data_IF_210525415036
#
_entry.id   IF_210525415036
#
_cell.length_a   1.000
_cell.length_b   1.000
_cell.length_c   1.000
_cell.angle_alpha   90.00
_cell.angle_beta   90.00
_cell.angle_gamma   90.00
#
_symmetry.space_group_name_H-M   'P 1'
#
loop_
_entity.id
_entity.type
_entity.pdbx_description
1 polymer ?
#
# COMPACT_ATOMS: atom_id res chain seq x y z
N UNK A 1 19.76 7.56 -10.99
CA UNK A 1 20.24 7.19 -9.97
C UNK A 1 19.93 8.70 -9.02
N UNK A 2 18.58 8.81 -8.57
CA UNK A 2 17.95 9.90 -7.73
C UNK A 2 18.56 9.40 -6.39
N UNK A 3 19.57 10.37 -5.94
CA UNK A 3 19.82 10.54 -3.78
C UNK A 3 18.38 10.65 -2.92
N UNK A 4 18.13 9.74 -2.12
CA UNK A 4 16.95 10.28 -1.40
C UNK A 4 17.21 11.71 -1.05
N UNK A 5 15.60 12.59 -0.79
CA UNK A 5 15.56 13.75 -0.54
C UNK A 5 16.17 13.70 0.77
N UNK A 6 17.35 14.82 1.26
CA UNK A 6 17.41 15.21 2.75
C UNK A 6 16.12 15.54 3.84
N UNK A 7 15.49 14.84 4.09
CA UNK A 7 14.33 14.42 5.40
C UNK A 7 13.42 13.51 4.59
N UNK A 8 13.35 12.73 3.50
CA UNK A 8 12.88 11.46 3.44
C UNK A 8 12.55 10.97 4.28
N UNK A 9 11.26 9.86 4.50
CA UNK A 9 11.44 8.50 5.41
C UNK A 9 12.39 7.72 4.68
N UNK A 10 12.20 7.23 4.10
CA UNK A 10 13.15 6.30 3.37
C UNK A 10 14.28 6.71 2.54
N UNK A 11 15.21 5.42 2.85
CA UNK A 11 16.49 5.80 1.85
C UNK A 11 16.57 4.74 0.79
N UNK A 12 16.96 4.72 -0.36
CA UNK A 12 17.40 4.19 -1.34
C UNK A 12 18.43 2.71 -1.08
N UNK A 13 19.19 2.79 -0.11
CA UNK A 13 20.02 1.82 1.03
C UNK A 13 19.41 0.56 1.74
N UNK A 14 18.00 1.32 2.18
CA UNK A 14 16.81 0.19 2.63
C UNK A 14 16.17 -0.61 2.21
N UNK A 15 16.08 -0.66 0.60
CA UNK A 15 14.88 -1.14 -0.04
C UNK A 15 16.30 -2.67 -0.49
N UNK A 16 15.58 -3.23 0.30
CA UNK A 16 16.60 -4.92 -0.36
C UNK A 16 15.37 -5.27 -1.74
N UNK A 17 16.32 -6.13 -2.44
CA UNK A 17 16.01 -6.55 -3.29
C UNK A 17 16.15 -8.08 -3.64
N UNK A 18 14.59 -9.00 -3.69
CA UNK A 18 14.64 -10.21 -4.09
C UNK A 18 14.73 -10.53 -6.13
N UNK A 19 15.56 -11.32 -6.41
CA UNK A 19 15.33 -12.07 -7.82
C UNK A 19 13.76 -12.50 -7.79
N UNK A 20 13.52 -13.43 -7.01
CA UNK A 20 12.17 -14.31 -7.07
C UNK A 20 11.37 -14.28 -5.29
N UNK A 21 10.20 -14.30 -5.82
CA UNK A 21 9.32 -14.39 -4.47
C UNK A 21 9.44 -15.53 -3.87
N UNK A 22 9.45 -15.97 -2.75
CA UNK A 22 10.18 -17.16 -1.93
C UNK A 22 8.15 -17.29 -1.57
N UNK A 23 8.12 -18.83 -0.99
CA UNK A 23 6.93 -19.03 -0.82
C UNK A 23 6.07 -18.07 0.50
N UNK A 24 4.92 -17.40 0.06
CA UNK A 24 4.55 -16.37 1.12
C UNK A 24 3.44 -17.32 1.90
N UNK A 25 3.30 -16.93 3.26
CA UNK A 25 2.30 -17.34 4.12
C UNK A 25 0.94 -16.31 3.79
N UNK A 26 1.21 -15.06 3.61
CA UNK A 26 -0.09 -14.40 3.20
C UNK A 26 0.68 -13.42 1.84
N UNK A 27 -1.20 -12.88 1.02
CA UNK A 27 -0.62 -12.52 0.11
C UNK A 27 -2.03 -11.45 0.22
N UNK A 28 -1.60 -9.86 0.05
CA UNK A 28 -3.00 -8.89 0.13
C UNK A 28 -2.67 -7.93 -0.78
N UNK A 29 -3.68 -7.32 -1.49
CA UNK A 29 -3.82 -6.19 -2.64
C UNK A 29 -3.60 -4.80 -1.73
N UNK A 30 -3.13 -3.79 -0.95
CA UNK A 30 -3.05 -2.46 -0.87
C UNK A 30 -3.83 -1.59 -2.37
N UNK A 31 -4.84 -0.90 -1.43
CA UNK A 31 -5.32 -0.05 -2.70
C UNK A 31 -5.69 1.63 -1.66
N UNK A 32 -5.24 2.48 -2.22
CA UNK A 32 -5.54 3.97 -2.57
C UNK A 32 -6.21 4.44 -3.41
N UNK A 33 -7.55 4.34 -3.52
CA UNK A 33 -8.09 4.94 -4.82
C UNK A 33 -8.34 6.39 -5.04
N UNK A 34 -7.89 6.73 -5.91
CA UNK A 34 -7.64 8.50 -6.35
C UNK A 34 -8.99 9.31 -5.41
N UNK A 35 -9.65 10.47 -5.47
CA UNK A 35 -10.03 10.63 -4.40
C UNK A 35 -10.95 11.97 -5.66
N UNK A 36 -10.59 12.41 -6.83
CA UNK A 36 -10.91 12.46 -8.18
C UNK A 36 -11.11 12.04 -9.30
N UNK A 37 -12.08 12.00 -10.26
CA UNK A 37 -12.01 11.70 -11.38
C UNK A 37 -11.53 13.14 -12.32
N UNK A 38 -11.38 12.27 -13.46
CA UNK A 38 -10.28 13.45 -14.88
C UNK A 38 -8.95 13.37 -15.31
N UNK A 39 -8.77 13.52 -16.25
CA UNK A 39 -7.48 13.79 -16.63
C UNK A 39 -6.16 14.17 -16.09
N UNK A 40 -6.67 14.74 -15.33
CA UNK A 40 -5.92 15.66 -13.65
C UNK A 40 -6.20 14.82 -12.67
N UNK A 41 -6.16 13.92 -12.67
CA UNK A 41 -6.69 12.63 -11.17
C UNK A 41 -5.55 12.20 -10.70
N UNK A 42 -5.19 12.05 -9.70
CA UNK A 42 -4.63 11.33 -9.14
C UNK A 42 -4.12 10.31 -9.56
N UNK A 43 -3.36 9.30 -9.13
CA UNK A 43 -3.49 8.13 -9.60
C UNK A 43 -3.98 7.15 -8.52
N UNK A 44 -4.43 6.27 -8.52
CA UNK A 44 -5.08 4.90 -7.83
C UNK A 44 -3.47 4.11 -7.42
N UNK A 45 -3.32 3.85 -6.32
CA UNK A 45 -2.09 3.19 -5.72
C UNK A 45 -2.73 1.53 -5.50
N UNK A 46 -2.10 0.54 -6.29
CA UNK A 46 -2.48 -0.96 -6.03
C UNK A 46 -1.43 -1.11 -5.68
N UNK A 47 -0.51 -1.96 -4.74
CA UNK A 47 0.39 -2.58 -4.45
C UNK A 47 0.00 -3.99 -4.03
N UNK A 48 0.58 -5.11 -4.90
CA UNK A 48 0.74 -6.70 -4.27
C UNK A 48 1.76 -6.72 -3.74
N UNK A 49 1.43 -7.35 -2.34
CA UNK A 49 2.35 -7.31 -1.48
C UNK A 49 2.05 -8.84 -0.58
N UNK A 50 3.11 -9.49 -0.18
CA UNK A 50 3.05 -10.98 0.75
C UNK A 50 4.00 -10.62 1.89
N UNK A 51 3.85 -12.10 2.59
CA UNK A 51 4.68 -11.52 4.15
C UNK A 51 5.06 -13.29 3.45
N UNK A 52 6.61 -13.76 4.10
CA UNK A 52 6.92 -14.49 4.44
C UNK A 52 7.59 -14.56 5.26
N UNK A 53 7.23 -15.85 6.48
CA UNK A 53 7.97 -15.06 7.87
C UNK A 53 7.68 -14.10 8.60
N UNK A 54 8.97 -13.38 9.18
CA UNK A 54 8.90 -12.24 9.43
C UNK A 54 9.34 -10.97 8.63
N UNK A 55 8.85 -11.27 6.76
CA UNK A 55 9.34 -10.32 6.05
C UNK A 55 8.23 -10.09 5.58
N UNK A 56 8.11 -8.52 4.82
CA UNK A 56 7.12 -8.10 3.64
C UNK A 56 7.82 -8.21 2.77
N UNK A 57 7.46 -8.52 1.41
CA UNK A 57 7.93 -8.20 0.45
C UNK A 57 6.55 -7.71 -0.60
N UNK A 58 7.16 -6.42 -1.31
CA UNK A 58 6.41 -5.80 -2.87
C UNK A 58 6.72 -7.09 -3.62
N UNK A 59 5.50 -7.31 -4.45
CA UNK A 59 5.63 -8.11 -5.32
C UNK A 59 5.50 -7.56 -6.39
N UNK A 60 4.09 -6.73 -6.73
CA UNK A 60 3.94 -5.65 -8.01
C UNK A 60 3.67 -4.77 -7.35
N UNK A 61 3.72 -3.61 -8.73
CA UNK A 61 3.40 -2.09 -8.49
C UNK A 61 2.13 -2.15 -9.87
N UNK A 62 1.15 -1.68 -9.71
CA UNK A 62 0.07 -1.88 -10.58
C UNK A 62 -0.58 -0.42 -10.59
N UNK A 63 -0.20 0.37 -9.91
CA UNK A 63 -0.74 1.73 -9.68
C UNK A 63 -0.70 2.56 -10.87
N UNK A 64 -1.93 3.17 -11.39
CA UNK A 64 -1.91 3.87 -12.36
C UNK A 64 -3.51 5.07 -12.48
N UNK A 65 -3.42 5.79 -13.54
CA UNK A 65 -4.39 6.37 -13.94
C UNK A 65 -5.96 5.72 -14.10
N UNK A 66 -6.64 5.43 -13.41
CA UNK A 66 -7.82 4.76 -13.66
C UNK A 66 -9.09 5.72 -13.41
N UNK A 67 -10.23 4.63 -14.36
CA UNK A 67 -11.91 5.01 -13.80
C UNK A 67 -11.73 4.17 -12.44
N UNK A 68 -12.97 4.53 -11.87
CA UNK A 68 -13.36 3.88 -10.46
C UNK A 68 -13.53 2.70 -10.96
N UNK A 69 -14.33 1.90 -12.76
CA UNK A 69 -14.80 0.24 -13.09
C UNK A 69 -12.92 0.23 -13.37
N UNK A 70 -12.08 1.12 -13.89
CA UNK A 70 -10.85 0.46 -14.27
C UNK A 70 -9.95 -0.09 -13.44
N UNK A 71 -9.79 0.56 -12.40
CA UNK A 71 -9.17 0.13 -11.01
C UNK A 71 -9.91 -1.41 -10.28
N UNK A 72 -11.19 -1.34 -10.38
CA UNK A 72 -11.50 -2.27 -9.18
C UNK A 72 -11.45 -3.51 -10.73
N UNK A 73 -11.50 -3.52 -11.64
CA UNK A 73 -10.99 -4.79 -12.43
C UNK A 73 -9.88 -5.19 -12.39
N UNK A 74 -8.95 -3.96 -12.46
CA UNK A 74 -7.50 -4.21 -12.39
C UNK A 74 -7.09 -4.73 -10.70
N UNK A 75 -7.55 -4.92 -9.76
CA UNK A 75 -7.92 -5.07 -8.58
C UNK A 75 -7.85 -6.71 -8.71
N UNK A 76 -9.06 -6.95 -8.84
CA UNK A 76 -9.71 -8.53 -9.10
C UNK A 76 -8.70 -9.14 -10.08
N UNK A 77 -8.18 -8.84 -11.43
CA UNK A 77 -7.17 -9.78 -11.83
C UNK A 77 -6.02 -10.18 -11.71
N UNK A 78 -5.35 -8.98 -10.44
CA UNK A 78 -4.74 -9.36 -9.39
C UNK A 78 -4.58 -10.00 -8.44
N UNK A 79 -6.09 -10.01 -8.26
CA UNK A 79 -6.63 -10.80 -6.82
C UNK A 79 -6.42 -12.61 -7.19
N UNK A 80 -6.80 -12.57 -8.28
CA UNK A 80 -6.65 -14.27 -9.46
C UNK A 80 -5.23 -14.59 -9.42
N UNK A 81 -4.86 -13.74 -9.89
CA UNK A 81 -3.21 -14.37 -10.75
C UNK A 81 -2.58 -14.76 -9.35
N UNK A 82 -2.66 -13.51 -8.33
CA UNK A 82 -1.70 -13.41 -7.18
C UNK A 82 -2.32 -14.68 -6.07
N UNK A 83 -3.61 -14.66 -6.38
CA UNK A 83 -4.25 -15.57 -5.40
C UNK A 83 -4.27 -15.52 -3.92
N UNK A 84 -4.64 -14.04 -4.11
CA UNK A 84 -4.82 -12.99 -2.90
C UNK A 84 -5.63 -13.83 -1.92
N UNK A 85 -5.28 -13.26 -0.71
CA UNK A 85 -5.93 -12.86 0.47
C UNK A 85 -7.25 -12.20 0.59
N UNK A 86 -6.67 -10.59 0.54
CA UNK A 86 -7.53 -10.46 0.44
C UNK A 86 -6.99 -8.88 0.08
N UNK A 87 -8.17 -7.79 -0.50
CA UNK A 87 -8.15 -6.44 -0.93
C UNK A 87 -7.88 -5.61 0.23
N UNK A 88 -7.00 -4.69 0.54
CA UNK A 88 -7.14 -3.90 1.90
C UNK A 88 -7.04 -2.16 1.10
N UNK A 89 -7.83 -1.50 1.88
CA UNK A 89 -7.78 -0.36 1.64
C UNK A 89 -7.90 0.96 2.35
N UNK A 90 -7.59 2.28 2.52
CA UNK A 90 -8.14 2.98 3.44
C UNK A 90 -9.60 3.13 3.68
N UNK A 91 -10.57 3.45 4.81
CA UNK A 91 -11.69 3.95 5.08
C UNK A 91 -11.31 5.17 5.57
N UNK A 92 -11.57 6.43 4.76
CA UNK A 92 -11.95 7.72 4.90
C UNK A 92 -13.30 8.17 4.69
N UNK A 93 -13.90 8.76 4.64
CA UNK A 93 -14.67 9.70 4.47
C UNK A 93 -15.72 8.69 2.70
N UNK A 94 -15.46 7.81 2.39
CA UNK A 94 -15.83 7.07 1.19
C UNK A 94 -15.68 5.57 1.23
N UNK A 95 -15.38 5.35 2.53
CA UNK A 95 -14.76 3.66 2.43
C UNK A 95 -15.85 3.03 2.18
N UNK A 96 -17.25 2.86 1.68
CA UNK A 96 -18.31 2.63 1.58
C UNK A 96 -18.04 2.66 0.29
N UNK A 97 -17.74 3.36 -0.91
CA UNK A 97 -17.48 3.58 -2.08
C UNK A 97 -16.51 2.50 -2.63
N UNK A 98 -15.44 2.37 -2.46
CA UNK A 98 -14.14 1.30 -2.38
C UNK A 98 -15.08 -0.17 -2.51
N UNK A 99 -15.32 -0.18 -0.95
CA UNK A 99 -15.88 -1.77 -1.08
C UNK A 99 -16.94 -1.63 -2.57
N UNK A 100 -17.73 -0.99 -2.31
CA UNK A 100 -19.38 -0.91 -3.59
C UNK A 100 -18.60 -1.44 -4.49
N UNK A 101 -17.40 -0.38 -5.48
CA UNK A 101 -16.83 -0.44 -6.52
C UNK A 101 -16.29 -1.89 -6.67
N UNK A 102 -15.65 -2.51 -5.45
CA UNK A 102 -14.57 -3.99 -5.69
C UNK A 102 -15.56 -5.00 -5.63
N UNK A 103 -16.91 -5.18 -5.23
CA UNK A 103 -18.05 -5.77 -5.30
C UNK A 103 -18.65 -5.37 -6.21
N UNK A 104 -18.64 -4.63 -7.43
CA UNK A 104 -19.16 -4.64 -8.77
C UNK A 104 -18.70 -5.47 -9.78
N UNK A 105 -17.03 -5.96 -9.95
CA UNK A 105 -16.02 -6.08 -10.40
C UNK A 105 -16.29 -7.73 -10.04
N UNK A 106 -16.01 -8.10 -8.42
CA UNK A 106 -16.37 -9.38 -8.11
C UNK A 106 -17.06 -9.17 -6.73
N UNK A 107 -18.00 -9.74 -6.19
CA UNK A 107 -18.99 -9.39 -5.21
C UNK A 107 -18.67 -10.81 -3.79
N UNK A 108 -18.09 -11.61 -4.24
CA UNK A 108 -17.12 -12.59 -3.28
C UNK A 108 -15.94 -12.44 -2.90
N UNK A 109 -15.23 -10.95 -3.84
CA UNK A 109 -13.77 -10.71 -3.07
C UNK A 109 -13.69 -10.55 -1.45
N UNK A 110 -12.61 -10.97 -1.19
CA UNK A 110 -12.45 -10.49 0.27
C UNK A 110 -11.72 -9.46 0.33
N UNK A 111 -12.36 -8.03 1.38
CA UNK A 111 -11.72 -6.93 1.66
C UNK A 111 -11.92 -6.26 3.35
N UNK A 112 -10.70 -5.74 3.08
CA UNK A 112 -10.24 -5.44 4.67
C UNK A 112 -10.35 -4.05 4.58
N UNK A 113 -11.41 -3.24 5.64
CA UNK A 113 -11.17 -2.30 6.05
C UNK A 113 -10.32 -1.63 6.76
N UNK A 114 -9.17 -0.53 6.73
CA UNK A 114 -8.06 -0.20 7.26
C UNK A 114 -8.59 1.06 7.66
N UNK A 115 -8.55 1.59 8.63
CA UNK A 115 -8.81 2.91 9.32
C UNK A 115 -7.70 3.65 9.65
N UNK A 116 -8.10 5.22 9.13
CA UNK A 116 -6.77 5.88 9.33
C UNK A 116 -7.04 6.50 10.73
N UNK A 117 -6.83 5.97 11.61
CA UNK A 117 -6.82 6.96 13.27
C UNK A 117 -5.85 7.60 13.30
N UNK A 118 -4.80 7.51 12.61
CA UNK A 118 -3.50 8.83 12.72
C UNK A 118 -2.95 9.71 11.87
N UNK A 119 -2.45 10.95 11.84
CA UNK A 119 -1.47 11.05 10.73
C UNK A 119 -1.17 10.49 9.96
N UNK A 120 -0.70 10.41 8.31
CA UNK A 120 -0.45 9.67 7.74
C UNK A 120 0.92 9.41 7.90
N UNK A 121 2.15 10.55 8.54
CA UNK A 121 3.22 9.94 9.08
C UNK A 121 3.64 9.05 10.04
N UNK A 122 2.70 9.10 10.94
CA UNK A 122 2.66 8.41 12.59
C UNK A 122 2.29 6.68 12.15
N UNK A 123 1.59 6.85 10.50
CA UNK A 123 1.06 5.14 10.37
C UNK A 123 2.49 4.30 9.07
N UNK A 124 3.24 6.07 8.60
CA UNK A 124 4.46 5.18 7.57
C UNK A 124 5.92 5.16 8.72
N UNK A 125 5.63 5.65 10.01
CA UNK A 125 6.64 5.27 10.65
C UNK A 125 7.00 3.48 11.36
N UNK A 126 6.11 3.13 11.66
CA UNK A 126 6.55 1.03 11.83
C UNK A 126 6.63 0.66 10.58
N UNK A 127 6.39 1.34 9.27
CA UNK A 127 6.71 0.24 8.18
C UNK A 127 7.88 1.09 7.83
N UNK A 128 8.71 2.10 7.82
CA UNK A 128 9.98 2.73 8.09
C UNK A 128 10.79 1.53 8.58
N UNK A 129 10.33 1.55 9.85
CA UNK A 129 11.51 0.90 10.96
C UNK A 129 11.53 -0.43 10.57
N UNK A 130 10.63 -1.16 9.34
CA UNK A 130 10.49 -2.43 9.10
C UNK A 130 12.18 -2.61 8.20
N UNK A 131 12.18 -1.59 7.19
CA UNK A 131 13.05 -1.21 6.56
C UNK A 131 14.42 -1.54 6.96
N UNK A 132 14.55 -0.34 8.37
CA UNK A 132 15.44 -0.16 8.76
C UNK A 132 16.25 -1.63 9.34
N UNK A 133 14.83 -2.40 9.63
CA UNK A 133 15.23 -3.72 10.41
C UNK A 133 15.88 -4.68 9.19
N UNK A 134 15.89 -3.95 7.82
CA UNK A 134 15.94 -4.94 6.75
C UNK A 134 14.84 -6.37 6.85
N UNK A 135 13.74 -5.99 7.36
CA UNK A 135 12.41 -6.97 6.73
C UNK A 135 12.03 -6.69 5.56
N UNK A 136 12.30 -5.85 4.92
CA UNK A 136 10.96 -5.09 3.83
C UNK A 136 12.41 -5.57 2.62
N UNK A 137 11.22 -6.48 1.52
CA UNK A 137 11.65 -6.66 0.11
C UNK A 137 10.86 -6.27 -1.03
N UNK A 138 11.80 -5.77 -1.95
CA UNK A 138 11.11 -5.88 -3.23
C UNK A 138 11.75 -6.58 -4.08
N UNK A 139 10.41 -7.46 -4.63
CA UNK A 139 10.82 -8.39 -5.85
C UNK A 139 10.86 -8.19 -7.08
N UNK A 140 12.23 -7.16 -7.49
CA UNK A 140 12.21 -6.38 -8.42
C UNK A 140 12.68 -5.10 -8.55
N UNK A 141 12.46 -4.21 -9.06
CA UNK A 141 12.19 -3.16 -9.31
C UNK A 141 11.31 -1.99 -8.83
N UNK A 142 10.62 -1.44 -8.84
CA UNK A 142 9.69 -0.19 -8.74
C UNK A 142 9.52 1.07 -8.90
N UNK A 143 10.01 1.85 -9.97
CA UNK A 143 10.82 3.25 -9.84
C UNK A 143 9.77 4.02 -9.00
N UNK A 144 8.41 4.37 -9.91
CA UNK A 144 7.51 5.41 -9.08
C UNK A 144 7.31 5.12 -7.81
N UNK A 145 6.82 3.77 -7.42
CA UNK A 145 6.78 3.67 -6.09
C UNK A 145 8.00 4.10 -5.11
N UNK A 146 8.63 3.42 -5.53
CA UNK A 146 10.51 3.89 -4.90
C UNK A 146 10.48 5.18 -4.78
N UNK A 147 10.59 6.09 -5.83
CA UNK A 147 10.76 7.73 -6.26
C UNK A 147 9.89 8.45 -5.03
N UNK A 148 8.62 7.88 -4.77
CA UNK A 148 7.61 8.63 -3.77
C UNK A 148 7.82 7.99 -2.64
N UNK A 149 8.55 6.88 -2.13
CA UNK A 149 9.10 6.54 -0.93
C UNK A 149 10.18 8.02 -0.21
N UNK A 150 11.47 7.23 -1.38
CA UNK A 150 12.37 8.34 -1.11
C UNK A 150 12.36 9.76 -1.60
N UNK A 151 11.10 10.12 -1.94
CA UNK A 151 10.91 11.44 -1.82
C UNK A 151 9.79 12.29 -0.84
N UNK A 152 8.95 11.32 -0.27
CA UNK A 152 8.15 11.45 0.61
C UNK A 152 8.62 12.18 2.01
N UNK A 153 8.79 13.62 2.10
CA UNK A 153 8.97 13.89 3.74
C UNK A 153 7.68 14.51 4.64
N UNK A 154 8.50 14.04 5.46
CA UNK A 154 7.04 13.94 6.95
C UNK A 154 6.40 15.47 6.91
N UNK A 155 5.51 15.79 6.92
CA UNK A 155 4.66 17.26 7.43
C UNK A 155 4.35 17.90 6.14
N UNK A 156 5.56 17.70 5.26
CA UNK A 156 4.75 18.53 3.78
C UNK A 156 3.64 17.69 3.48
N UNK A 157 2.63 18.62 2.83
CA UNK A 157 1.64 18.97 2.17
C UNK A 157 1.98 18.11 0.99
N UNK A 158 0.96 17.74 -0.08
CA UNK A 158 0.85 17.46 -1.53
C UNK A 158 1.23 18.56 -2.65
N UNK A 159 0.64 19.61 -1.80
CA UNK A 159 0.94 20.73 -2.89
C UNK A 159 2.97 20.97 -2.67
N UNK A 160 3.11 20.87 -1.35
CA UNK A 160 4.73 21.39 -1.20
C UNK A 160 5.71 20.22 -1.99
N UNK A 161 5.06 18.80 -1.94
CA UNK A 161 5.95 17.82 -2.73
C UNK A 161 6.10 17.60 -4.28
N UNK A 162 4.53 18.71 -4.52
CA UNK A 162 4.22 18.78 -6.05
C UNK A 162 4.05 17.06 -6.61
N UNK A 163 3.43 16.07 -5.68
CA UNK A 163 2.98 14.56 -5.73
C UNK A 163 1.95 14.24 -4.97
N UNK A 164 1.18 13.33 -5.52
CA UNK A 164 0.75 12.42 -4.18
C UNK A 164 1.15 11.33 -4.61
N UNK A 165 1.53 10.78 -2.76
CA UNK A 165 1.78 9.27 -2.24
C UNK A 165 1.33 8.12 -2.74
N UNK A 166 0.48 8.17 -3.72
CA UNK A 166 -0.91 7.00 -3.39
C UNK A 166 -0.42 5.66 -4.08
N UNK A 167 0.99 5.96 -4.65
CA UNK A 167 1.52 3.84 -4.04
C UNK A 167 2.05 3.54 -2.82
N UNK A 168 3.05 4.83 -2.81
CA UNK A 168 3.21 4.47 -1.29
C UNK A 168 2.42 4.04 -0.30
N UNK A 169 1.29 4.96 -0.19
CA UNK A 169 0.06 4.54 0.81
C UNK A 169 -0.42 3.52 0.31
N UNK A 170 -1.09 2.92 -0.40
CA UNK A 170 -1.28 1.51 -0.79
C UNK A 170 -0.07 0.57 -0.49
N UNK A 171 1.35 0.71 -0.86
CA UNK A 171 2.26 -0.19 0.14
C UNK A 171 2.06 0.27 1.84
N UNK A 172 1.79 1.34 2.48
CA UNK A 172 1.37 1.33 3.75
C UNK A 172 0.47 0.22 4.31
N UNK A 173 -0.53 0.46 3.83
CA UNK A 173 -1.95 -0.01 3.83
C UNK A 173 -1.25 -1.45 3.94
N UNK A 174 -0.65 -2.49 2.79
CA UNK A 174 -0.77 -3.53 2.59
C UNK A 174 0.09 -3.74 3.44
N UNK A 175 1.02 -3.42 3.83
CA UNK A 175 2.28 -3.45 4.93
C UNK A 175 2.23 -3.60 6.58
N UNK A 176 0.75 -2.77 6.97
CA UNK A 176 0.15 -2.74 7.74
C UNK A 176 -0.60 -3.60 7.92
N UNK A 177 -1.60 -4.41 7.13
CA UNK A 177 -2.29 -5.24 7.01
C UNK A 177 -1.66 -6.44 7.51
N UNK A 178 -0.54 -6.95 6.97
CA UNK A 178 0.54 -8.22 6.94
C UNK A 178 1.11 -8.00 8.37
N UNK A 179 2.06 -7.40 8.55
CA UNK A 179 2.94 -6.89 9.31
C UNK A 179 2.57 -6.72 10.96
N UNK A 180 1.68 -5.55 10.93
CA UNK A 180 1.07 -4.74 11.84
C UNK A 180 0.10 -5.33 12.80
N UNK A 181 0.26 -6.07 14.12
CA UNK A 181 -0.61 -6.50 14.59
C UNK A 181 -1.62 -6.05 15.69
N UNK A 182 -3.02 -6.16 15.11
CA UNK A 182 -4.16 -5.27 15.71
C UNK A 182 -4.14 -5.91 17.67
N UNK A 183 -3.41 -5.11 18.03
CA UNK A 183 -3.34 -4.72 19.75
C UNK A 183 -4.93 -5.72 20.22
N UNK A 184 -4.37 -6.82 20.82
CA UNK A 184 -6.14 -7.45 21.02
C UNK A 184 -6.41 -6.37 22.18
N UNK A 185 -7.82 -5.79 21.88
CA UNK A 185 -8.68 -5.24 22.67
C UNK A 185 -8.99 -5.91 24.05
N UNK A 186 -7.93 -5.69 25.18
CA UNK A 186 -8.60 -6.00 26.51
C UNK A 186 -9.78 -5.69 26.79
N UNK A 187 -10.53 -7.25 26.55
CA UNK A 187 -11.90 -7.01 27.13
C UNK A 187 -12.03 -6.54 28.67
N UNK A 188 -12.76 -5.70 28.93
CA UNK A 188 -12.89 -5.54 30.15
C UNK A 188 -14.08 -6.65 30.48
N UNK A 189 -13.18 -7.89 31.87
CA UNK A 189 -14.22 -8.08 32.11
C UNK A 189 -15.09 -7.23 33.22
N UNK A 190 -16.97 -7.48 32.96
CA UNK A 190 -17.05 -6.64 34.25
C UNK A 190 -16.97 -7.51 35.17
#
# INVERSE_FOLDING_TARGET
WRSSVEGALWSEDDILRLSQPPVMDRIVIGVDPATTSGEKSDETGIIVAGKSGDRFIVLEDLSDRYSPNAWANKVIEAYDEWQADCVVAEVNNGGDMVEATLRTADKNVSYQKVWATRKKAVRAEPIEALYEQKRCFHCGVFPELEDQMCSWEQGKTKKEMGFSPDRMDAMVWAATALMIKKGKKKGRAF
#
